data_IF_538083923934
#
_entry.id   IF_538083923934
#
_cell.length_a   1.000
_cell.length_b   1.000
_cell.length_c   1.000
_cell.angle_alpha   90.00
_cell.angle_beta   90.00
_cell.angle_gamma   90.00
#
_symmetry.space_group_name_H-M   'P 1'
#
loop_
_entity.id
_entity.type
_entity.pdbx_description
1 polymer ?
#
# COMPACT_ATOMS: atom_id res chain seq x y z
N UNK A 1 12.70 -16.94 -0.38
CA UNK A 1 12.12 -16.05 0.84
C UNK A 1 11.13 -15.30 0.46
N UNK A 2 10.14 -15.47 1.67
CA UNK A 2 8.79 -15.21 2.19
C UNK A 2 9.31 -13.54 1.90
N UNK A 3 7.64 -12.72 1.54
CA UNK A 3 7.57 -11.25 1.11
C UNK A 3 7.69 -11.11 3.07
N UNK A 4 7.21 -11.33 3.90
CA UNK A 4 7.27 -11.09 5.06
C UNK A 4 8.85 -11.26 5.69
N UNK A 5 9.82 -12.22 5.31
CA UNK A 5 11.34 -12.06 5.39
C UNK A 5 11.73 -10.79 4.87
N UNK A 6 11.46 -10.83 3.77
CA UNK A 6 12.42 -9.68 2.70
C UNK A 6 11.90 -8.31 3.31
N UNK A 7 10.93 -8.18 3.95
CA UNK A 7 10.64 -6.90 4.48
C UNK A 7 10.72 -6.80 5.96
N UNK A 8 11.29 -7.98 6.40
CA UNK A 8 11.80 -7.50 7.87
C UNK A 8 13.25 -7.13 7.36
N UNK A 9 13.78 -7.64 6.47
CA UNK A 9 15.39 -7.35 6.32
C UNK A 9 15.53 -5.71 5.52
N UNK A 10 14.02 -5.08 4.90
CA UNK A 10 14.74 -4.21 3.97
C UNK A 10 14.83 -2.86 4.46
N UNK A 11 14.79 -2.14 4.01
CA UNK A 11 15.34 -0.77 4.23
C UNK A 11 14.17 0.58 3.56
N UNK A 12 13.23 0.70 4.78
CA UNK A 12 12.54 2.07 5.09
C UNK A 12 12.66 2.74 4.44
N UNK A 13 13.74 3.18 4.18
CA UNK A 13 14.40 4.70 3.50
C UNK A 13 14.62 4.79 2.29
N UNK A 14 15.18 3.59 1.53
CA UNK A 14 14.58 3.15 0.11
C UNK A 14 13.46 3.37 -0.29
N UNK A 15 12.71 2.30 0.66
CA UNK A 15 11.28 2.21 0.45
C UNK A 15 10.69 3.35 0.45
N UNK A 16 10.60 4.35 1.28
CA UNK A 16 10.22 5.88 1.36
C UNK A 16 10.59 6.47 -0.07
N UNK A 17 11.83 6.51 -1.20
CA UNK A 17 12.06 7.20 -2.15
C UNK A 17 11.66 6.74 -2.94
N UNK A 18 11.41 5.01 -3.41
CA UNK A 18 10.54 3.93 -4.08
C UNK A 18 8.87 5.10 -3.79
N UNK A 19 8.69 5.11 -3.07
CA UNK A 19 7.34 5.67 -2.71
C UNK A 19 6.63 6.81 -3.14
N UNK A 20 8.05 8.21 -3.27
CA UNK A 20 7.89 9.36 -3.33
C UNK A 20 7.98 9.72 -4.68
N UNK A 21 8.89 8.08 -5.59
CA UNK A 21 8.74 8.65 -6.88
C UNK A 21 7.27 8.17 -7.35
N UNK A 22 6.45 7.19 -6.89
CA UNK A 22 5.55 6.18 -7.51
C UNK A 22 4.11 6.88 -7.27
N UNK A 23 4.19 6.68 -5.83
CA UNK A 23 2.87 6.78 -5.02
C UNK A 23 2.49 8.71 -4.81
N UNK A 24 3.05 9.18 -4.70
CA UNK A 24 3.23 10.39 -3.67
C UNK A 24 2.22 11.96 -4.48
N UNK A 25 2.06 11.41 -6.04
CA UNK A 25 1.00 12.20 -7.27
C UNK A 25 -0.03 12.10 -6.63
N UNK A 26 -0.54 10.58 -6.18
CA UNK A 26 -1.75 9.74 -5.33
C UNK A 26 -2.56 10.20 -4.15
N UNK A 27 -1.32 9.71 -3.42
CA UNK A 27 -1.60 9.37 -2.18
C UNK A 27 -0.12 10.72 -1.48
N UNK A 28 -1.20 11.01 -0.12
CA UNK A 28 -0.79 11.22 1.21
C UNK A 28 -0.06 10.16 2.26
N UNK A 29 1.28 10.33 2.82
CA UNK A 29 1.78 9.82 4.00
C UNK A 29 1.49 10.35 5.35
N UNK A 30 0.54 11.71 5.92
CA UNK A 30 0.94 11.94 6.57
C UNK A 30 -0.45 11.92 7.38
N UNK A 31 -0.58 11.37 8.40
CA UNK A 31 -1.47 11.41 9.71
C UNK A 31 -2.49 12.56 9.37
N UNK A 32 -3.81 11.82 9.29
CA UNK A 32 -4.83 12.79 9.14
C UNK A 32 -4.99 13.60 7.42
N UNK A 33 -3.93 12.77 6.77
CA UNK A 33 -3.58 13.57 5.51
C UNK A 33 -4.56 13.70 4.34
N UNK A 34 -4.80 14.76 3.57
CA UNK A 34 -6.03 14.33 2.53
C UNK A 34 -5.61 13.26 1.66
N UNK A 35 -7.10 12.92 1.40
CA UNK A 35 -7.48 11.90 0.11
C UNK A 35 -7.03 12.97 -1.32
N UNK A 36 -6.50 12.36 -2.13
CA UNK A 36 -5.81 13.37 -3.34
C UNK A 36 -6.98 12.70 -4.74
N UNK A 37 -6.12 11.57 -5.51
CA UNK A 37 -6.65 10.85 -6.02
C UNK A 37 -6.46 9.38 -5.67
N UNK A 38 -5.97 9.38 -4.88
CA UNK A 38 -5.95 7.92 -4.02
C UNK A 38 -6.44 8.30 -2.43
N UNK A 39 -6.38 7.53 -1.75
CA UNK A 39 -6.99 7.89 -0.53
C UNK A 39 -5.53 7.85 0.44
N UNK A 40 -5.18 8.92 1.58
CA UNK A 40 -3.96 8.95 2.38
C UNK A 40 -3.77 6.88 2.78
N UNK A 41 -2.47 7.16 3.34
CA UNK A 41 -1.38 5.92 3.24
C UNK A 41 -1.30 5.90 4.69
N UNK A 42 -1.63 6.67 5.34
CA UNK A 42 -0.83 6.37 6.82
C UNK A 42 -1.91 5.71 7.65
N UNK A 43 -1.24 4.73 8.14
CA UNK A 43 -2.04 3.77 9.18
C UNK A 43 -2.17 2.46 8.47
N UNK A 44 -2.34 2.17 6.77
CA UNK A 44 -2.56 1.32 6.12
C UNK A 44 -1.86 -0.32 6.33
N UNK A 45 -0.82 -0.10 6.59
CA UNK A 45 -0.17 -1.35 6.82
C UNK A 45 -0.97 -2.01 8.02
N UNK A 46 -1.83 -3.71 7.34
CA UNK A 46 -2.35 -3.96 8.63
C UNK A 46 -3.69 -3.43 8.74
N UNK A 47 -4.37 -2.52 8.23
CA UNK A 47 -5.66 -2.03 8.29
C UNK A 47 -6.78 -2.97 7.04
N UNK A 48 -7.96 -2.86 7.47
CA UNK A 48 -8.77 -3.65 6.77
C UNK A 48 -8.73 -2.50 5.10
N UNK A 49 -8.72 -3.80 4.15
CA UNK A 49 -8.94 -3.30 2.77
C UNK A 49 -10.19 -1.96 1.97
N UNK A 50 -9.97 -1.31 1.60
CA UNK A 50 -10.66 -0.03 1.68
C UNK A 50 -11.29 0.47 2.95
N UNK A 51 -10.71 -0.05 4.09
CA UNK A 51 -11.14 1.60 5.45
C UNK A 51 -10.50 2.68 5.14
N UNK A 52 -11.20 3.52 3.97
CA UNK A 52 -10.96 4.76 4.95
C UNK A 52 -12.26 5.80 4.51
N UNK A 53 -13.08 6.39 5.85
CA UNK A 53 -13.80 7.49 6.00
C UNK A 53 -13.71 8.58 4.75
N UNK A 54 -15.12 8.27 3.89
CA UNK A 54 -15.31 9.22 3.29
C UNK A 54 -14.48 9.25 1.27
N UNK A 55 -13.53 8.39 1.78
CA UNK A 55 -13.50 8.59 0.26
C UNK A 55 -14.39 7.08 -0.56
N UNK A 56 -14.11 7.38 -1.63
CA UNK A 56 -15.02 6.12 -2.68
C UNK A 56 -14.61 5.48 -3.44
N UNK A 57 -13.89 4.30 -2.48
CA UNK A 57 -13.35 3.64 -3.10
C UNK A 57 -13.82 2.42 -4.58
N UNK A 58 -13.21 2.17 -5.24
CA UNK A 58 -13.87 1.54 -6.68
C UNK A 58 -14.67 0.11 -5.91
N UNK A 59 -15.58 -0.41 -6.73
CA UNK A 59 -16.23 -1.23 -6.42
C UNK A 59 -15.83 -2.54 -6.58
N UNK A 60 -14.37 -3.11 -7.20
CA UNK A 60 -13.98 -4.28 -7.32
C UNK A 60 -12.77 -3.86 -6.25
N UNK A 61 -11.97 -2.94 -5.84
CA UNK A 61 -11.24 -3.03 -4.48
C UNK A 61 -12.29 -3.05 -3.43
N UNK A 62 -13.41 -2.30 -3.08
CA UNK A 62 -14.31 -2.48 -2.20
C UNK A 62 -14.85 -4.04 -2.08
N UNK A 63 -15.00 -4.57 -2.92
CA UNK A 63 -15.02 -6.45 -2.77
C UNK A 63 -14.46 -6.99 -1.63
N UNK A 64 -13.33 -6.66 -1.73
CA UNK A 64 -11.82 -7.15 -0.72
C UNK A 64 -11.85 -6.66 0.76
N UNK A 65 -13.18 -5.75 1.33
CA UNK A 65 -13.42 -4.88 2.33
C UNK A 65 -13.30 -6.22 3.49
N UNK A 66 -13.69 -7.36 3.33
CA UNK A 66 -13.13 -8.44 4.10
C UNK A 66 -11.53 -8.61 4.70
N UNK A 67 -10.77 -8.39 3.58
CA UNK A 67 -9.07 -8.80 3.70
C UNK A 67 -8.54 -7.40 4.58
N UNK A 68 -7.45 -8.03 4.97
CA UNK A 68 -6.45 -6.97 5.56
C UNK A 68 -5.22 -6.58 4.54
N UNK A 69 -4.53 -5.63 5.05
CA UNK A 69 -3.11 -5.43 4.29
C UNK A 69 -2.45 -5.70 4.90
N UNK A 70 -2.07 -7.29 4.74
CA UNK A 70 -1.00 -8.47 5.83
C UNK A 70 0.18 -8.15 4.20
N UNK A 71 1.35 -8.39 4.46
CA UNK A 71 2.55 -8.30 3.54
C UNK A 71 2.26 -8.73 2.58
N UNK A 72 1.64 -10.22 2.64
CA UNK A 72 1.41 -10.57 1.35
C UNK A 72 0.02 -9.84 0.68
N UNK A 73 -0.86 -9.62 0.98
CA UNK A 73 -1.42 -8.96 0.46
C UNK A 73 -1.30 -7.79 -0.29
N UNK A 74 -0.83 -6.74 0.46
CA UNK A 74 0.26 -5.81 -0.18
C UNK A 74 0.84 -5.84 -1.07
N UNK A 75 1.71 -6.91 -0.94
CA UNK A 75 2.79 -7.54 -2.23
C UNK A 75 1.94 -7.82 -3.31
N UNK A 76 0.73 -8.48 -3.50
CA UNK A 76 0.10 -9.43 -4.21
C UNK A 76 -0.81 -7.70 -4.90
N UNK A 77 -0.95 -7.05 -4.29
CA UNK A 77 -1.45 -5.70 -4.33
C UNK A 77 -0.66 -4.70 -5.21
N UNK A 78 0.49 -4.75 -4.84
CA UNK A 78 1.56 -3.87 -5.47
C UNK A 78 2.41 -4.40 -6.85
N UNK A 79 2.44 -5.57 -6.67
CA UNK A 79 2.66 -6.46 -7.69
C UNK A 79 1.85 -6.47 -9.32
N UNK A 80 0.58 -6.37 -8.74
CA UNK A 80 -0.14 -6.11 -10.33
C UNK A 80 -2.08 -5.50 -9.72
N UNK A 81 -2.30 -4.42 -9.73
CA UNK A 81 -3.26 -3.93 -9.01
C UNK A 81 -4.47 -4.62 -9.45
N UNK A 82 -4.65 -4.25 -10.73
CA UNK A 82 -5.22 -5.20 -12.11
C UNK A 82 -5.56 -5.97 -11.67
N UNK A 83 -4.78 -6.92 -11.57
CA UNK A 83 -5.15 -8.57 -11.17
C UNK A 83 -5.60 -8.69 -10.12
N UNK A 84 -4.89 -8.22 -8.96
CA UNK A 84 -5.75 -8.12 -7.70
C UNK A 84 -7.23 -8.22 -7.44
N UNK A 85 -7.40 -6.75 -8.06
CA UNK A 85 -8.66 -6.38 -7.67
C UNK A 85 -9.16 -5.42 -9.58
N UNK A 86 -9.50 -6.95 -10.35
CA UNK A 86 -10.06 -6.43 -11.29
C UNK A 86 -10.85 -5.59 -11.70
N UNK A 87 -10.64 -4.39 -12.36
CA UNK A 87 -11.75 -3.07 -12.29
C UNK A 87 -11.18 -2.05 -11.36
N UNK A 88 -10.44 -2.01 -10.82
CA UNK A 88 -9.63 -1.16 -9.47
C UNK A 88 -9.30 0.16 -10.43
N UNK A 89 -10.20 0.99 -9.78
CA UNK A 89 -9.72 2.80 -10.12
C UNK A 89 -8.11 3.58 -10.11
N UNK A 90 -7.12 2.53 -9.50
CA UNK A 90 -5.53 2.71 -9.15
C UNK A 90 -5.64 2.51 -10.70
N UNK A 91 -5.21 3.32 -11.42
CA UNK A 91 -4.66 3.26 -12.69
C UNK A 91 -2.49 3.54 -12.12
N UNK A 92 -2.04 2.18 -12.07
CA UNK A 92 -0.81 1.92 -11.46
C UNK A 92 -0.63 0.58 -12.18
N UNK A 93 0.73 0.42 -13.23
CA UNK A 93 1.39 -0.68 -13.79
C UNK A 93 1.36 -1.83 -12.19
N UNK A 94 1.87 -1.46 -11.50
CA UNK A 94 2.60 -2.13 -10.63
C UNK A 94 4.37 -2.29 -10.11
N UNK A 95 4.57 -2.69 -9.78
CA UNK A 95 6.31 -3.31 -8.74
C UNK A 95 6.67 -4.56 -8.73
N UNK A 96 6.98 -4.80 -10.18
CA UNK A 96 7.62 -6.17 -10.27
C UNK A 96 8.50 -7.27 -9.81
N UNK A 97 9.76 -6.07 -9.31
CA UNK A 97 10.53 -6.73 -8.06
C UNK A 97 10.17 -6.67 -6.95
N UNK A 98 10.19 -7.50 -6.35
CA UNK A 98 10.25 -8.06 -4.91
C UNK A 98 10.64 -7.20 -3.54
N UNK A 99 12.00 -7.02 -4.28
CA UNK A 99 12.91 -6.32 -3.28
C UNK A 99 12.52 -4.75 -3.09
N UNK A 100 12.00 -4.18 -4.23
CA UNK A 100 11.60 -2.76 -4.30
C UNK A 100 9.30 -3.13 -3.60
N UNK A 101 9.14 -3.92 -3.91
CA UNK A 101 7.83 -4.00 -2.85
C UNK A 101 8.23 -4.36 -1.72
N UNK A 102 9.06 -5.27 -1.06
CA UNK A 102 9.46 -4.96 0.45
C UNK A 102 9.66 -4.06 1.09
N UNK A 103 10.41 -2.74 0.00
CA UNK A 103 10.97 -1.91 0.92
C UNK A 103 9.91 -0.42 0.59
N UNK A 104 8.78 -0.67 -0.20
CA UNK A 104 7.90 -0.21 0.12
C UNK A 104 6.90 -0.24 1.40
N UNK A 105 6.32 -1.91 1.45
CA UNK A 105 5.79 -2.14 2.74
C UNK A 105 6.26 -1.96 4.28
N UNK A 106 7.74 -2.14 4.01
CA UNK A 106 8.71 -1.77 5.17
C UNK A 106 8.25 0.07 5.35
N UNK A 107 8.73 0.60 4.61
CA UNK A 107 8.23 1.98 4.78
C UNK A 107 6.52 2.03 5.48
N UNK A 108 5.86 1.67 4.41
CA UNK A 108 4.48 1.57 5.29
C UNK A 108 4.27 1.24 6.60
N UNK A 109 4.59 -0.04 6.89
CA UNK A 109 4.32 -0.13 8.19
C UNK A 109 5.37 1.41 9.60
N UNK A 110 6.06 2.09 8.95
CA UNK A 110 6.54 3.08 9.18
C UNK A 110 5.68 4.06 9.47
N UNK A 111 4.47 4.42 8.78
CA UNK A 111 3.27 5.14 8.76
C UNK A 111 2.46 5.02 9.99
N UNK A 112 2.80 4.45 11.05
CA UNK A 112 1.68 4.62 11.98
C UNK A 112 2.43 5.42 13.00
N UNK A 113 1.03 5.47 13.95
CA UNK A 113 1.56 5.98 15.62
C UNK A 113 2.17 4.73 16.38
N UNK A 114 2.37 3.49 15.98
CA UNK A 114 2.55 2.60 16.45
C UNK A 114 4.10 1.88 16.07
N UNK A 115 4.70 2.50 15.55
CA UNK A 115 6.12 1.82 14.76
C UNK A 115 6.34 0.55 15.88
N UNK A 116 6.18 -0.70 15.46
CA UNK A 116 6.98 -1.87 16.63
C UNK A 116 7.79 -2.67 15.15
#
# INVERSE_FOLDING_TARGET
ESIAEAVAHADPKAGQALAARTCAMCHSFAKDGPAMIGPDLYGVAGSAVGDMPGYDFSPALAAHKAEHWTDDTLSAWLEAPARFAPGTRMAFPGVPEAGDRAAIIAFLHTLSDGGK
#
